data_IF_977481077478
#
_entry.id   IF_977481077478
#
_cell.length_a   1.000
_cell.length_b   1.000
_cell.length_c   1.000
_cell.angle_alpha   90.00
_cell.angle_beta   90.00
_cell.angle_gamma   90.00
#
_symmetry.space_group_name_H-M   'P 1'
#
loop_
_entity.id
_entity.type
_entity.pdbx_description
1 polymer ?
#
# COMPACT_ATOMS: atom_id res chain seq x y z
N UNK A 1 16.34 3.42 7.42
CA UNK A 1 15.43 3.01 8.34
C UNK A 1 14.65 3.79 8.17
N UNK A 2 12.86 4.10 7.67
CA UNK A 2 12.08 5.13 8.07
C UNK A 2 11.41 5.40 9.28
N UNK A 3 11.49 6.45 10.45
CA UNK A 3 10.44 6.37 11.41
C UNK A 3 9.32 6.27 11.40
N UNK A 4 8.90 5.96 13.01
CA UNK A 4 7.37 5.56 12.77
C UNK A 4 6.60 6.66 12.19
N UNK A 5 6.72 7.86 12.35
CA UNK A 5 6.15 9.02 12.03
C UNK A 5 6.04 9.14 9.87
N UNK A 6 6.97 8.68 9.68
CA UNK A 6 7.21 8.31 8.12
C UNK A 6 6.59 7.12 7.43
N UNK A 7 6.84 6.15 8.19
CA UNK A 7 5.96 4.59 7.90
C UNK A 7 4.13 5.36 8.08
N UNK A 8 4.09 5.85 8.84
CA UNK A 8 2.16 5.97 8.79
C UNK A 8 1.97 7.22 7.65
N UNK A 9 2.51 7.95 7.63
CA UNK A 9 2.78 9.23 6.17
C UNK A 9 2.51 8.39 5.01
N UNK A 10 3.39 7.49 4.66
CA UNK A 10 3.25 6.58 3.56
C UNK A 10 2.23 5.47 3.83
N UNK A 11 1.67 4.94 4.70
CA UNK A 11 0.38 4.41 4.61
C UNK A 11 -0.66 4.81 4.09
N UNK A 12 -0.56 6.07 4.88
CA UNK A 12 -1.91 6.87 4.76
C UNK A 12 -1.89 7.58 2.92
N UNK A 13 -0.78 7.43 2.00
CA UNK A 13 -0.73 7.43 0.60
C UNK A 13 -1.16 6.05 0.15
N UNK A 14 -0.56 4.95 0.68
CA UNK A 14 -0.67 4.08 -0.02
C UNK A 14 -1.76 3.35 -0.16
N UNK A 15 -2.53 4.18 1.25
CA UNK A 15 -4.17 3.98 1.08
C UNK A 15 -5.17 4.05 0.16
N UNK A 16 -4.51 5.70 -0.24
CA UNK A 16 -5.47 6.04 -1.58
C UNK A 16 -4.72 5.64 -2.51
N UNK A 17 -3.67 5.37 -2.82
CA UNK A 17 -3.03 4.69 -4.13
C UNK A 17 -4.42 3.51 -4.45
N UNK A 18 -3.93 2.62 -3.69
CA UNK A 18 -4.89 1.64 -3.42
C UNK A 18 -6.40 1.47 -3.91
N UNK A 19 -6.47 2.90 -3.32
CA UNK A 19 -8.33 2.96 -3.04
C UNK A 19 -8.41 3.63 -4.79
N UNK A 20 -7.44 4.47 -5.72
CA UNK A 20 -7.48 4.68 -6.85
C UNK A 20 -7.23 3.56 -7.60
N UNK A 21 -6.63 3.51 -7.17
CA UNK A 21 -6.11 1.93 -8.48
C UNK A 21 -7.30 0.79 -8.89
N UNK A 22 -8.17 0.58 -7.51
CA UNK A 22 -8.84 0.05 -7.14
C UNK A 22 -10.35 0.53 -7.76
N UNK A 23 -10.52 2.00 -7.67
CA UNK A 23 -11.49 2.14 -8.43
C UNK A 23 -11.50 2.70 -10.43
N UNK A 24 -10.24 2.38 -10.64
CA UNK A 24 -9.52 2.20 -12.48
C UNK A 24 -9.94 1.14 -12.48
N UNK A 25 -9.94 -0.17 -12.06
CA UNK A 25 -10.05 -1.56 -12.61
C UNK A 25 -11.39 -1.62 -13.20
N UNK A 26 -10.99 -2.43 -14.31
CA UNK A 26 -12.41 -2.47 -15.02
C UNK A 26 -12.76 -3.73 -14.39
N UNK A 27 -13.90 -3.28 -14.44
CA UNK A 27 -15.16 -4.81 -13.70
C UNK A 27 -15.86 -5.64 -14.48
N UNK A 28 -15.21 -6.04 -15.61
CA UNK A 28 -15.43 -7.32 -16.52
C UNK A 28 -13.95 -7.28 -17.15
N UNK A 29 -12.64 -6.68 -17.02
CA UNK A 29 -11.34 -6.63 -17.64
C UNK A 29 -10.44 -6.43 -16.53
N UNK A 30 -9.53 -7.60 -16.34
CA UNK A 30 -8.23 -7.00 -14.91
C UNK A 30 -7.58 -6.27 -16.16
N UNK A 31 -7.07 -5.52 -16.15
CA UNK A 31 -5.47 -4.42 -17.32
C UNK A 31 -4.45 -5.53 -16.16
N UNK A 32 -3.56 -6.51 -16.67
CA UNK A 32 -2.34 -6.62 -15.48
C UNK A 32 -1.30 -5.68 -15.23
N UNK A 33 -0.97 -4.60 -16.09
CA UNK A 33 -0.42 -3.83 -15.49
C UNK A 33 -1.15 -2.81 -14.38
N UNK A 34 -2.37 -3.00 -14.31
CA UNK A 34 -3.17 -1.96 -13.15
C UNK A 34 -3.04 -2.94 -11.84
N UNK A 35 -3.38 -4.54 -12.04
CA UNK A 35 -3.13 -5.38 -11.18
C UNK A 35 -1.76 -5.88 -10.70
N UNK A 36 -1.07 -5.56 -11.33
CA UNK A 36 0.66 -5.44 -11.10
C UNK A 36 0.97 -4.28 -9.72
N UNK A 37 0.37 -3.11 -10.40
CA UNK A 37 0.94 -1.93 -9.52
C UNK A 37 -0.14 -2.13 -8.46
N UNK A 38 -1.56 -2.37 -8.04
CA UNK A 38 -1.98 -2.64 -7.06
C UNK A 38 -1.27 -3.49 -6.31
N UNK A 39 -1.15 -4.53 -6.94
CA UNK A 39 -0.31 -5.68 -5.76
C UNK A 39 1.13 -4.55 -5.18
N UNK A 40 2.16 -4.28 -6.08
CA UNK A 40 3.32 -3.22 -5.04
C UNK A 40 2.37 -2.55 -4.36
N UNK A 41 1.58 -2.01 -4.45
CA UNK A 41 1.19 -1.04 -3.43
C UNK A 41 0.40 -1.92 -2.13
N UNK A 42 -0.24 -3.08 -2.03
CA UNK A 42 -0.43 -3.98 -1.22
C UNK A 42 0.61 -4.80 -0.35
N UNK A 43 1.78 -5.47 -1.06
CA UNK A 43 2.95 -5.54 -1.14
C UNK A 43 3.45 -4.44 -0.04
N UNK A 44 3.68 -3.34 -0.48
CA UNK A 44 4.61 -2.02 0.55
C UNK A 44 3.81 -1.84 1.45
N UNK A 45 2.42 -1.39 1.72
CA UNK A 45 1.37 -1.47 3.04
C UNK A 45 1.95 -2.35 3.87
N UNK A 46 1.44 -3.90 3.66
CA UNK A 46 2.05 -5.05 4.64
C UNK A 46 3.16 -5.10 4.88
N UNK A 47 4.17 -4.60 4.31
CA UNK A 47 5.93 -4.30 5.23
C UNK A 47 5.87 -3.32 5.87
N UNK A 48 5.39 -2.43 5.34
CA UNK A 48 5.35 -0.90 6.53
C UNK A 48 4.62 -1.43 7.62
N UNK A 49 3.32 -1.93 7.62
CA UNK A 49 2.26 -2.04 8.55
C UNK A 49 3.58 -3.03 9.52
N UNK A 50 4.13 -4.24 9.07
CA UNK A 50 4.72 -5.36 10.21
C UNK A 50 6.16 -4.65 10.52
N UNK A 51 6.42 -2.93 9.97
CA UNK A 51 7.73 -2.45 10.20
C UNK A 51 7.30 -1.28 11.52
N UNK A 52 5.85 -1.11 11.22
CA UNK A 52 5.45 -0.04 11.75
C UNK A 52 5.32 -0.98 13.62
N UNK A 53 4.47 -2.04 13.57
CA UNK A 53 3.84 -2.90 15.02
C UNK A 53 5.42 -3.54 15.52
N UNK A 54 6.50 -3.63 14.24
CA UNK A 54 7.83 -3.56 15.17
C UNK A 54 8.64 -2.67 16.20
N UNK A 55 8.33 -1.66 15.62
CA UNK A 55 8.33 -0.25 16.34
C UNK A 55 7.86 0.17 17.17
N UNK A 56 6.67 0.12 17.48
CA UNK A 56 5.85 0.13 18.02
C UNK A 56 5.47 -0.77 19.63
N UNK A 57 5.90 -2.21 18.99
CA UNK A 57 6.14 -3.22 20.07
C UNK A 57 7.60 -2.95 21.46
N UNK A 58 8.67 -2.04 20.83
CA UNK A 58 9.63 -1.73 22.08
C UNK A 58 9.13 -0.80 22.58
#
# INVERSE_FOLDING_TARGET
MLTAKEIKSRLEELESLIRETKQRLPAHSVKPPMMMELLAYEDEYEALLTDLKRISSK
#
